data_IF_317409570517
#
_entry.id   IF_317409570517
#
_cell.length_a   1.000
_cell.length_b   1.000
_cell.length_c   1.000
_cell.angle_alpha   90.00
_cell.angle_beta   90.00
_cell.angle_gamma   90.00
#
_symmetry.space_group_name_H-M   'P 1'
#
loop_
_entity.id
_entity.type
_entity.pdbx_description
1 polymer ?
#
# COMPACT_ATOMS: atom_id res chain seq x y z
N UNK A 1 14.49 0.49 -3.09
CA UNK A 1 15.41 0.65 -4.64
C UNK A 1 14.78 2.45 -4.54
N UNK A 2 13.65 2.37 -5.16
CA UNK A 2 12.81 3.90 -5.99
C UNK A 2 13.18 4.89 -4.71
N UNK A 3 12.67 4.63 -3.25
CA UNK A 3 13.64 5.82 -2.87
C UNK A 3 14.71 6.55 -2.49
N UNK A 4 15.97 5.52 -2.93
CA UNK A 4 17.17 5.65 -2.63
C UNK A 4 17.38 6.18 -4.40
N UNK A 5 17.11 6.19 -5.22
CA UNK A 5 16.97 6.60 -6.61
C UNK A 5 16.11 8.26 -6.17
N UNK A 6 14.92 8.39 -5.65
CA UNK A 6 14.23 9.77 -5.15
C UNK A 6 15.16 10.68 -4.69
N UNK A 7 15.96 10.35 -3.37
CA UNK A 7 16.92 10.95 -2.91
C UNK A 7 18.41 10.94 -3.46
N UNK A 8 18.01 10.79 -4.62
CA UNK A 8 19.46 11.17 -5.38
C UNK A 8 19.22 11.58 -6.66
N UNK A 9 18.07 11.94 -6.63
CA UNK A 9 17.32 12.35 -8.03
C UNK A 9 18.34 13.79 -8.64
N UNK A 10 18.56 14.55 -8.41
CA UNK A 10 19.72 15.96 -8.44
C UNK A 10 21.41 15.73 -9.05
N UNK A 11 21.46 14.65 -7.85
CA UNK A 11 22.58 14.04 -8.22
C UNK A 11 22.71 12.94 -9.59
N UNK A 12 21.73 12.27 -9.73
CA UNK A 12 21.07 11.37 -11.17
C UNK A 12 21.10 12.03 -12.64
N UNK A 13 20.39 13.54 -12.20
CA UNK A 13 20.49 14.49 -13.55
C UNK A 13 21.80 15.04 -13.42
N UNK A 14 22.73 15.39 -12.82
CA UNK A 14 23.70 15.88 -12.92
C UNK A 14 24.68 15.09 -13.84
N UNK A 15 25.04 14.02 -13.50
CA UNK A 15 25.13 12.64 -13.79
C UNK A 15 25.12 12.67 -14.89
N UNK A 16 23.76 12.42 -15.21
CA UNK A 16 23.54 12.57 -16.95
C UNK A 16 23.84 13.53 -17.74
N UNK A 17 23.32 14.31 -17.62
CA UNK A 17 24.30 15.59 -18.23
C UNK A 17 25.72 15.35 -18.10
N UNK A 18 26.40 15.44 -17.27
CA UNK A 18 28.11 14.95 -17.24
C UNK A 18 28.18 13.96 -17.99
N UNK A 19 27.36 12.79 -18.90
CA UNK A 19 27.74 12.18 -19.27
C UNK A 19 27.44 12.35 -21.30
N UNK A 20 26.66 13.55 -20.92
CA UNK A 20 26.13 13.70 -22.64
C UNK A 20 24.77 13.32 -22.79
N UNK A 21 24.38 12.66 -21.69
CA UNK A 21 22.91 11.26 -22.03
C UNK A 21 21.76 12.17 -21.45
N UNK A 22 21.31 13.16 -21.49
CA UNK A 22 19.86 14.30 -20.80
C UNK A 22 19.20 13.18 -20.66
N UNK A 23 18.19 13.10 -19.41
CA UNK A 23 16.99 11.81 -19.21
C UNK A 23 15.32 12.98 -19.21
N UNK A 24 14.99 13.00 -20.32
CA UNK A 24 14.25 14.26 -20.29
C UNK A 24 13.08 14.20 -19.10
N UNK A 25 12.84 12.88 -18.44
CA UNK A 25 12.24 12.41 -17.31
C UNK A 25 12.39 12.72 -15.84
N UNK A 26 13.33 13.30 -15.99
CA UNK A 26 14.18 13.93 -15.28
C UNK A 26 13.37 15.01 -14.84
N UNK A 27 12.68 15.74 -16.09
CA UNK A 27 12.34 17.47 -15.80
C UNK A 27 11.04 17.37 -15.91
N UNK A 28 10.75 15.80 -16.26
CA UNK A 28 9.28 16.13 -16.36
C UNK A 28 8.41 15.74 -14.74
N UNK A 29 7.51 16.73 -14.57
CA UNK A 29 6.69 17.22 -13.22
C UNK A 29 5.96 15.84 -13.17
N UNK A 30 5.29 15.27 -14.17
CA UNK A 30 4.19 14.42 -14.25
C UNK A 30 5.27 13.17 -13.79
N UNK A 31 6.09 13.00 -14.29
CA UNK A 31 6.58 11.96 -14.33
C UNK A 31 7.74 11.63 -12.89
N UNK A 32 8.02 12.48 -12.54
CA UNK A 32 8.40 12.76 -10.90
C UNK A 32 7.01 12.82 -10.11
N UNK A 33 5.75 13.18 -10.39
CA UNK A 33 4.47 12.69 -9.38
C UNK A 33 4.58 11.38 -9.16
N UNK A 34 4.36 10.55 -10.23
CA UNK A 34 4.33 9.39 -10.36
C UNK A 34 5.06 8.09 -9.45
N UNK A 35 6.82 8.91 -9.75
CA UNK A 35 7.90 8.05 -8.90
C UNK A 35 7.63 8.19 -7.61
N UNK A 36 7.48 9.61 -7.59
CA UNK A 36 7.09 9.98 -5.68
C UNK A 36 5.53 9.11 -5.36
N UNK A 37 4.68 8.53 -5.90
CA UNK A 37 3.66 7.93 -5.79
C UNK A 37 3.98 6.83 -5.60
N UNK A 38 4.94 6.14 -6.66
CA UNK A 38 5.38 4.73 -6.89
C UNK A 38 6.91 4.41 -5.78
N UNK A 39 7.02 5.34 -4.87
CA UNK A 39 7.61 5.35 -3.81
C UNK A 39 7.68 5.33 -2.43
N UNK A 40 6.43 6.17 -1.98
CA UNK A 40 5.11 5.58 -0.80
C UNK A 40 4.28 4.17 -1.03
N UNK A 41 3.96 4.14 -2.32
CA UNK A 41 2.87 2.74 -2.52
C UNK A 41 4.32 1.53 -2.10
N UNK A 42 5.45 1.88 -2.40
CA UNK A 42 6.58 0.44 -2.22
C UNK A 42 6.78 0.72 -1.11
N UNK A 43 7.14 1.44 -0.07
CA UNK A 43 7.67 1.17 1.03
C UNK A 43 6.18 1.05 2.01
N UNK A 44 4.95 1.48 1.69
CA UNK A 44 4.34 0.90 2.27
C UNK A 44 3.50 -0.46 2.54
N UNK A 45 3.97 -0.90 0.71
CA UNK A 45 3.99 -2.76 0.71
C UNK A 45 4.98 -2.84 1.50
N UNK A 46 6.28 -2.58 1.32
CA UNK A 46 7.71 -3.59 1.45
C UNK A 46 6.86 -3.66 3.96
N UNK A 47 6.98 -2.67 4.38
CA UNK A 47 6.41 -2.34 5.75
C UNK A 47 5.68 -3.55 5.97
N UNK A 48 4.40 -3.66 5.34
CA UNK A 48 3.27 -5.11 5.14
C UNK A 48 3.85 -6.45 4.96
N UNK A 49 4.75 -5.97 3.74
CA UNK A 49 5.86 -7.33 3.77
C UNK A 49 6.61 -7.93 4.48
N UNK A 50 7.21 -6.54 5.27
CA UNK A 50 7.86 -7.17 6.71
C UNK A 50 7.11 -7.59 7.68
N UNK A 51 6.20 -7.56 7.94
CA UNK A 51 5.17 -7.83 9.23
C UNK A 51 4.72 -9.17 8.98
N UNK A 52 4.72 -9.62 7.84
CA UNK A 52 4.37 -10.42 7.43
C UNK A 52 5.87 -11.74 7.70
N UNK A 53 6.79 -11.72 7.46
CA UNK A 53 7.58 -12.46 7.32
C UNK A 53 8.30 -12.31 8.95
N UNK A 54 7.24 -12.13 10.03
CA UNK A 54 7.70 -12.08 11.49
C UNK A 54 7.59 -13.96 11.66
N UNK A 55 8.83 -14.12 11.94
CA UNK A 55 8.64 -15.93 12.30
C UNK A 55 7.60 -15.75 13.99
N UNK A 56 7.00 -16.97 13.47
CA UNK A 56 6.27 -17.51 14.62
C UNK A 56 4.77 -16.26 14.73
N UNK A 57 4.74 -15.44 13.53
CA UNK A 57 3.35 -15.05 13.71
C UNK A 57 2.32 -15.60 14.09
N UNK A 58 1.18 -14.73 14.70
CA UNK A 58 -0.48 -15.34 15.25
C UNK A 58 -0.66 -15.31 13.73
N UNK A 59 -1.39 -16.39 12.91
CA UNK A 59 -2.34 -16.30 12.07
C UNK A 59 -3.50 -15.00 11.92
N UNK A 60 -4.22 -14.86 12.91
CA UNK A 60 -5.22 -13.64 13.62
C UNK A 60 -4.40 -12.21 13.48
N UNK A 61 -2.78 -12.15 14.01
CA UNK A 61 -1.94 -10.79 13.73
C UNK A 61 -1.88 -10.70 12.20
N UNK A 62 -1.23 -11.72 11.52
CA UNK A 62 -0.82 -11.63 9.96
C UNK A 62 -2.32 -10.97 9.41
N UNK A 63 -3.62 -11.63 9.74
CA UNK A 63 -5.19 -11.62 9.34
C UNK A 63 -5.31 -9.83 9.91
N UNK A 64 -5.14 -9.50 10.95
CA UNK A 64 -5.15 -7.82 11.49
C UNK A 64 -4.55 -6.89 10.62
N UNK A 65 -3.22 -7.25 10.45
CA UNK A 65 -2.18 -6.76 9.47
C UNK A 65 -2.62 -6.53 7.87
N UNK A 66 -3.10 -7.44 7.66
CA UNK A 66 -3.65 -7.61 5.96
C UNK A 66 -5.22 -6.56 5.64
N UNK A 67 -5.87 -7.16 6.81
CA UNK A 67 -7.01 -5.79 6.91
C UNK A 67 -7.21 -4.48 7.32
N UNK A 68 -6.09 -4.28 8.22
CA UNK A 68 -5.47 -2.78 8.54
C UNK A 68 -4.80 -2.20 6.65
N UNK A 69 -4.05 -2.93 6.59
CA UNK A 69 -3.63 -2.60 5.13
C UNK A 69 -4.33 -2.07 3.78
N UNK A 70 -5.96 -3.03 4.15
CA UNK A 70 -6.74 -3.25 2.87
C UNK A 70 -7.89 -1.47 3.68
N UNK A 71 -7.77 -1.63 4.45
CA UNK A 71 -8.15 -0.23 5.00
C UNK A 71 -7.50 1.21 4.61
N UNK A 72 -6.23 1.08 5.09
CA UNK A 72 -5.35 1.63 4.04
C UNK A 72 -5.52 2.29 3.00
N UNK A 73 -5.41 1.37 2.29
CA UNK A 73 -5.67 1.54 0.74
C UNK A 73 -7.32 2.17 0.29
N UNK A 74 -8.24 1.88 0.96
CA UNK A 74 -9.60 2.57 0.68
C UNK A 74 -8.98 3.91 1.21
N UNK A 75 -8.91 4.30 2.25
CA UNK A 75 -9.02 5.62 2.75
C UNK A 75 -7.48 6.45 1.79
N UNK A 76 -6.56 5.98 1.51
CA UNK A 76 -5.86 6.80 0.53
C UNK A 76 -6.53 7.15 -0.67
N UNK A 77 -7.46 5.88 -1.34
CA UNK A 77 -8.22 6.29 -2.79
C UNK A 77 -8.93 7.37 -2.43
N UNK A 78 -9.83 7.39 -1.31
CA UNK A 78 -11.23 8.49 -0.95
C UNK A 78 -9.93 9.59 -0.86
N UNK A 79 -9.39 9.88 -0.11
CA UNK A 79 -8.37 11.06 0.05
C UNK A 79 -7.80 12.18 -1.19
N UNK A 80 -6.81 10.73 -1.74
CA UNK A 80 -6.23 11.21 -3.16
C UNK A 80 -7.33 11.39 -4.27
N UNK A 81 -8.61 11.30 -3.99
CA UNK A 81 -9.73 11.71 -5.29
C UNK A 81 -10.21 13.20 -4.59
N UNK A 82 -9.70 13.50 -3.62
CA UNK A 82 -10.15 14.62 -2.91
C UNK A 82 -8.93 15.86 -2.87
N UNK A 83 -7.50 15.49 -3.76
CA UNK A 83 -6.48 15.78 -3.61
C UNK A 83 -6.11 16.21 -2.33
N UNK A 84 -6.06 15.27 -1.79
CA UNK A 84 -5.85 15.38 -0.13
C UNK A 84 -4.78 14.22 0.14
N UNK A 85 -3.06 14.72 0.23
CA UNK A 85 -1.79 13.90 0.10
C UNK A 85 -1.36 13.74 1.34
N UNK A 86 -2.04 14.23 2.68
CA UNK A 86 -1.32 13.72 4.12
C UNK A 86 -0.15 12.61 4.05
N UNK A 87 -0.46 11.49 3.60
CA UNK A 87 -0.11 10.39 3.62
C UNK A 87 0.91 10.14 2.23
N UNK A 88 1.17 10.98 1.22
CA UNK A 88 1.83 10.88 0.52
C UNK A 88 2.19 12.55 0.10
N UNK A 89 3.30 12.94 1.39
CA UNK A 89 3.50 13.73 1.89
C UNK A 89 4.87 14.42 0.32
N UNK A 90 5.66 13.90 -0.34
CA UNK A 90 6.40 14.45 -1.22
C UNK A 90 5.37 14.33 -2.31
N UNK A 91 4.26 14.23 -2.94
CA UNK A 91 3.19 14.48 -3.36
C UNK A 91 2.84 16.08 -3.19
N UNK A 92 2.69 16.26 -1.72
CA UNK A 92 2.32 17.61 -1.68
C UNK A 92 3.19 18.90 -2.31
N UNK A 93 4.39 18.78 -2.39
CA UNK A 93 5.27 19.88 -2.98
C UNK A 93 5.15 19.92 -4.36
N UNK A 94 4.34 18.97 -5.17
CA UNK A 94 4.04 18.75 -6.85
C UNK A 94 2.52 19.34 -6.65
N UNK A 95 2.63 20.60 -7.62
CA UNK A 95 1.02 20.85 -8.15
C UNK A 95 0.88 20.12 -9.52
N UNK A 96 0.51 18.85 -8.86
CA UNK A 96 0.53 17.93 -10.68
C UNK A 96 -1.65 18.65 -10.33
N UNK A 97 -2.40 18.60 -11.26
CA UNK A 97 -3.76 18.43 -11.71
C UNK A 97 -4.30 17.43 -11.49
N UNK A 98 -3.23 16.58 -11.79
CA UNK A 98 -3.82 14.75 -12.10
C UNK A 98 -3.60 14.05 -10.75
N UNK A 99 -3.41 14.81 -9.26
CA UNK A 99 -3.44 13.50 -8.03
C UNK A 99 -4.84 13.04 -8.16
N UNK A 100 -5.94 13.32 -8.29
CA UNK A 100 -7.21 12.57 -8.51
C UNK A 100 -6.54 11.49 -9.26
N UNK A 101 -5.44 11.17 -10.67
CA UNK A 101 -5.44 9.90 -10.82
C UNK A 101 -4.93 8.15 -10.22
N UNK A 102 -4.58 9.11 -9.29
CA UNK A 102 -3.86 8.06 -8.36
C UNK A 102 -4.91 7.16 -7.19
N UNK A 103 -5.57 7.81 -7.12
CA UNK A 103 -6.96 7.15 -6.87
C UNK A 103 -7.83 6.22 -7.87
N UNK A 104 -7.41 6.39 -9.18
CA UNK A 104 -7.71 4.80 -10.04
C UNK A 104 -6.45 3.94 -9.76
N UNK A 105 -5.46 4.33 -9.42
CA UNK A 105 -4.27 3.22 -8.90
C UNK A 105 -4.34 2.61 -7.95
N UNK A 106 -5.02 3.42 -6.91
CA UNK A 106 -5.09 2.89 -5.27
C UNK A 106 -6.01 2.25 -5.68
N UNK A 107 -7.45 2.19 -6.56
CA UNK A 107 -7.93 1.32 -7.12
C UNK A 107 -8.00 -0.09 -7.34
N UNK A 108 -7.14 -0.29 -8.55
CA UNK A 108 -6.47 -1.43 -9.24
C UNK A 108 -5.81 -2.29 -8.00
N UNK A 109 -5.14 -1.19 -6.79
CA UNK A 109 -4.24 -2.37 -5.95
C UNK A 109 -5.04 -2.49 -4.98
N UNK A 110 -6.22 -1.86 -4.35
CA UNK A 110 -7.55 -3.05 -3.92
C UNK A 110 -7.88 -4.40 -4.55
N UNK A 111 -8.24 -4.19 -5.96
CA UNK A 111 -8.74 -5.40 -6.22
C UNK A 111 -7.54 -6.43 -6.51
N UNK A 112 -6.19 -6.47 -6.73
CA UNK A 112 -5.14 -7.14 -7.03
C UNK A 112 -4.89 -7.31 -5.60
N UNK A 113 -4.85 -6.70 -4.51
CA UNK A 113 -4.58 -6.95 -2.98
C UNK A 113 -5.26 -8.02 -2.78
N UNK A 114 -6.81 -7.67 -2.76
CA UNK A 114 -8.00 -8.71 -2.35
C UNK A 114 -8.37 -10.16 -3.06
N UNK A 115 -7.67 -10.04 -4.47
CA UNK A 115 -7.47 -11.51 -5.23
C UNK A 115 -6.16 -12.03 -4.92
N UNK A 116 -5.11 -11.30 -4.36
CA UNK A 116 -4.28 -12.11 -3.88
C UNK A 116 -4.50 -13.11 -2.36
N UNK A 117 -5.29 -12.35 -1.65
CA UNK A 117 -5.18 -12.42 -0.26
C UNK A 117 -6.91 -13.05 -0.16
N UNK A 118 -7.15 -13.79 -0.93
CA UNK A 118 -8.74 -14.57 -1.61
C UNK A 118 -8.96 -15.56 -0.43
N UNK A 119 -7.86 -16.29 -0.56
CA UNK A 119 -8.04 -17.76 0.22
C UNK A 119 -7.60 -17.39 1.60
N UNK A 120 -7.34 -16.19 2.39
CA UNK A 120 -6.79 -15.77 3.63
C UNK A 120 -8.27 -15.10 4.11
N UNK A 121 -8.84 -14.47 2.98
CA UNK A 121 -10.40 -14.05 3.26
C UNK A 121 -11.41 -15.10 3.42
N UNK A 122 -11.31 -15.79 2.65
CA UNK A 122 -12.58 -16.88 3.28
C UNK A 122 -12.12 -17.66 4.35
N UNK A 123 -11.15 -17.62 5.19
CA UNK A 123 -11.57 -18.18 6.16
C UNK A 123 -11.09 -17.38 7.71
N UNK A 124 -12.23 -15.88 7.11
CA UNK A 124 -11.90 -14.66 8.18
C UNK A 124 -12.67 -15.33 9.62
N UNK A 125 -13.28 -15.87 9.16
CA UNK A 125 -14.41 -16.42 9.96
C UNK A 125 -13.42 -17.42 11.45
N UNK A 126 -13.04 -18.43 10.58
CA UNK A 126 -12.52 -18.98 11.43
C UNK A 126 -11.42 -18.63 12.14
N UNK A 127 -10.60 -17.88 11.52
CA UNK A 127 -9.55 -16.95 12.43
C UNK A 127 -10.17 -15.94 13.17
N UNK A 128 -11.25 -15.53 13.34
CA UNK A 128 -11.84 -14.67 14.21
C UNK A 128 -12.54 -15.39 15.16
N UNK A 129 -12.84 -16.53 15.49
CA UNK A 129 -12.75 -17.32 16.85
C UNK A 129 -11.43 -17.50 17.19
N UNK A 130 -10.31 -17.44 16.71
CA UNK A 130 -9.17 -17.13 17.43
C UNK A 130 -8.94 -16.64 18.00
N UNK A 131 -8.88 -15.11 17.20
CA UNK A 131 -8.64 -13.82 17.65
C UNK A 131 -9.38 -13.22 18.41
N UNK A 132 -10.57 -13.39 18.67
CA UNK A 132 -11.54 -12.54 19.47
C UNK A 132 -13.04 -13.45 19.73
N UNK A 133 -12.00 -14.87 20.81
CA UNK A 133 -13.11 -15.92 21.32
C UNK A 133 -14.62 -15.33 21.81
N UNK A 134 -14.19 -14.52 22.85
CA UNK A 134 -15.38 -13.94 23.56
C UNK A 134 -16.08 -13.10 22.84
N UNK A 135 -16.13 -12.42 21.57
CA UNK A 135 -16.97 -11.88 20.63
C UNK A 135 -17.59 -12.53 19.52
N UNK A 136 -17.41 -13.91 19.81
CA UNK A 136 -18.03 -14.77 18.72
C UNK A 136 -19.53 -15.19 19.27
N UNK A 137 -20.56 -14.73 18.72
CA UNK A 137 -22.26 -15.54 18.88
C UNK A 137 -22.01 -17.03 19.15
N UNK A 138 -21.97 -17.46 19.63
CA UNK A 138 -22.12 -19.55 19.50
C UNK A 138 -22.64 -20.30 18.19
N UNK A 139 -23.84 -19.48 18.21
CA UNK A 139 -24.85 -20.26 17.26
C UNK A 139 -24.45 -19.60 15.67
N UNK A 140 -23.34 -18.11 15.50
CA UNK A 140 -23.04 -18.07 14.19
C UNK A 140 -21.62 -19.21 13.78
N UNK A 141 -20.95 -20.15 15.16
CA UNK A 141 -19.92 -20.73 14.56
C UNK A 141 -20.25 -22.19 13.67
N UNK A 142 -19.31 -22.35 13.03
CA UNK A 142 -19.79 -24.00 12.47
C UNK A 142 -19.37 -24.98 13.32
N UNK A 143 -20.43 -26.43 13.73
CA UNK A 143 -20.74 -27.18 14.56
C UNK A 143 -19.41 -28.06 15.00
N UNK A 144 -18.85 -27.78 13.89
CA UNK A 144 -16.95 -28.71 14.17
C UNK A 144 -16.02 -27.58 14.63
N UNK A 145 -16.55 -26.69 15.26
CA UNK A 145 -15.47 -25.56 15.99
C UNK A 145 -15.97 -25.30 17.28
N UNK A 146 -17.76 -25.83 17.64
CA UNK A 146 -18.66 -25.45 18.74
C UNK A 146 -18.03 -26.98 19.95
N UNK A 147 -17.33 -28.07 19.74
CA UNK A 147 -16.76 -28.52 20.66
C UNK A 147 -15.78 -28.65 21.39
#
# INVERSE_FOLDING_TARGET
>A
MLLRFYKLWDETEQFMEMKGKPVRELNDSKWLCDLVFMVDITKYLSELNVKFQVPNQLLSSMFSNMNSFEAKLRLWKVQLKRNNTVYFSPLEGQKSSEIFEYSGECAILIEVFNKRFKDMKSKQMELNIFATPFIVEPDNVPHNLQH
#
